data_IF_232544241417
#
_entry.id   IF_232544241417
#
_cell.length_a   1.000
_cell.length_b   1.000
_cell.length_c   1.000
_cell.angle_alpha   90.00
_cell.angle_beta   90.00
_cell.angle_gamma   90.00
#
_symmetry.space_group_name_H-M   'P 1'
#
loop_
_entity.id
_entity.type
_entity.pdbx_description
1 polymer ?
#
# COMPACT_ATOMS: atom_id res chain seq x y z
N UNK A 1 -3.18 14.61 29.15
CA UNK A 1 -4.30 14.94 28.66
C UNK A 1 -5.84 14.02 29.34
N UNK A 2 -6.65 15.23 30.01
CA UNK A 2 -8.02 14.62 30.28
C UNK A 2 -8.82 14.14 29.18
N UNK A 3 -9.44 12.86 29.28
CA UNK A 3 -10.34 11.67 28.41
C UNK A 3 -11.68 13.07 27.96
N UNK A 4 -12.00 13.67 28.80
CA UNK A 4 -12.67 14.67 28.47
C UNK A 4 -11.86 16.01 27.25
N UNK A 5 -11.04 16.15 27.77
CA UNK A 5 -10.52 17.37 27.31
C UNK A 5 -9.99 16.76 25.53
N UNK A 6 -9.80 15.14 25.55
CA UNK A 6 -9.15 14.27 24.42
C UNK A 6 -10.71 14.39 23.91
N UNK A 7 -11.77 14.22 24.24
CA UNK A 7 -13.01 14.01 23.09
C UNK A 7 -13.32 15.60 22.74
N UNK A 8 -13.20 16.76 23.22
CA UNK A 8 -13.64 17.51 23.00
C UNK A 8 -12.48 18.21 21.40
N UNK A 9 -11.51 17.70 21.82
CA UNK A 9 -10.53 18.16 20.52
C UNK A 9 -11.10 17.53 19.12
N UNK A 10 -11.55 15.71 19.90
CA UNK A 10 -11.75 14.47 18.57
C UNK A 10 -12.68 14.82 18.20
N UNK A 11 -14.13 15.25 18.53
CA UNK A 11 -15.42 15.83 18.19
C UNK A 11 -15.40 17.26 17.24
N UNK A 12 -14.29 18.20 17.80
CA UNK A 12 -13.94 18.95 16.76
C UNK A 12 -13.32 18.82 15.06
N UNK A 13 -12.46 17.87 15.45
CA UNK A 13 -12.24 16.59 14.06
C UNK A 13 -13.08 16.09 13.15
N UNK A 14 -14.27 15.51 13.67
CA UNK A 14 -14.99 14.91 13.54
C UNK A 14 -15.99 15.31 12.59
N UNK A 15 -16.42 16.98 13.71
CA UNK A 15 -17.10 17.40 13.16
C UNK A 15 -16.74 18.53 11.66
N UNK A 16 -15.48 18.85 11.69
CA UNK A 16 -15.21 19.57 10.39
C UNK A 16 -15.11 18.51 9.42
N UNK A 17 -14.53 17.06 9.17
CA UNK A 17 -14.75 15.70 8.30
C UNK A 17 -15.78 15.48 7.90
N UNK A 18 -16.90 15.45 9.17
CA UNK A 18 -18.00 15.31 8.36
C UNK A 18 -18.86 16.53 7.29
N UNK A 19 -18.45 18.03 7.96
CA UNK A 19 -18.58 18.73 6.95
C UNK A 19 -18.10 19.47 6.00
N UNK A 20 -17.13 18.65 5.71
CA UNK A 20 -15.78 18.44 4.31
C UNK A 20 -16.54 16.88 3.32
N UNK A 21 -17.20 16.15 4.25
CA UNK A 21 -17.65 14.80 3.03
C UNK A 21 -17.16 13.89 3.60
N UNK A 22 -16.12 13.75 4.54
CA UNK A 22 -15.31 12.60 4.74
C UNK A 22 -15.75 11.39 5.81
N UNK A 23 -17.21 11.64 5.66
CA UNK A 23 -18.09 10.69 6.10
C UNK A 23 -17.54 9.26 6.68
N UNK A 24 -16.95 8.75 5.99
CA UNK A 24 -15.87 7.04 6.93
C UNK A 24 -14.67 7.38 7.55
N UNK A 25 -14.20 8.67 7.38
CA UNK A 25 -12.90 8.64 8.39
C UNK A 25 -13.01 8.86 9.52
N UNK A 26 -15.09 10.25 9.28
CA UNK A 26 -15.15 10.82 10.46
C UNK A 26 -15.95 9.55 11.56
N UNK A 27 -16.93 8.69 10.75
CA UNK A 27 -17.32 7.71 11.37
C UNK A 27 -15.83 6.74 12.20
N UNK A 28 -14.92 6.48 11.36
CA UNK A 28 -14.34 5.83 11.90
C UNK A 28 -12.94 6.12 13.14
N UNK A 29 -12.73 7.25 13.25
CA UNK A 29 -12.59 7.76 14.53
C UNK A 29 -13.45 8.55 15.46
N UNK A 30 -14.83 8.90 14.88
CA UNK A 30 -15.69 8.78 16.13
C UNK A 30 -16.13 7.60 17.29
N UNK A 31 -15.66 6.33 16.84
CA UNK A 31 -16.38 4.86 16.96
C UNK A 31 -14.89 4.54 17.85
N UNK A 32 -13.66 5.27 17.21
CA UNK A 32 -12.48 4.37 18.00
C UNK A 32 -11.85 5.13 18.83
N UNK A 33 -11.74 6.48 18.80
CA UNK A 33 -11.36 7.43 19.82
C UNK A 33 -10.21 7.19 20.91
N UNK A 34 -11.36 6.55 21.55
CA UNK A 34 -10.89 6.08 22.81
C UNK A 34 -10.99 4.73 23.57
N UNK A 35 -10.21 3.82 22.37
CA UNK A 35 -9.71 2.78 22.46
C UNK A 35 -8.51 3.06 22.75
N UNK A 36 -7.60 1.98 23.63
CA UNK A 36 -6.19 1.95 23.17
C UNK A 36 -5.80 1.33 22.16
N UNK A 37 -4.59 1.76 22.08
CA UNK A 37 -3.43 1.48 20.56
C UNK A 37 -3.60 -0.44 20.69
N UNK A 38 -3.42 -0.30 21.51
CA UNK A 38 -3.79 -1.95 21.53
C UNK A 38 -4.74 -2.87 21.44
N UNK A 39 -6.01 -2.40 22.05
CA UNK A 39 -7.16 -2.59 22.12
C UNK A 39 -7.63 -2.58 20.14
N UNK A 40 -7.60 -1.27 20.09
CA UNK A 40 -7.66 -1.01 18.56
C UNK A 40 -7.15 -2.01 17.33
N UNK A 41 -5.98 -2.24 17.54
CA UNK A 41 -5.15 -3.22 17.27
C UNK A 41 -5.78 -4.21 16.85
N UNK A 42 -5.97 -4.84 18.36
CA UNK A 42 -6.21 -6.18 17.99
C UNK A 42 -7.84 -6.30 17.35
N UNK A 43 -8.59 -5.22 17.24
CA UNK A 43 -9.93 -5.35 15.90
C UNK A 43 -9.42 -5.00 14.79
N UNK A 44 -8.06 -4.53 14.31
CA UNK A 44 -7.84 -4.44 13.29
C UNK A 44 -7.49 -5.72 12.98
N UNK A 45 -7.03 -6.49 13.29
CA UNK A 45 -5.96 -7.68 13.25
C UNK A 45 -7.34 -8.95 13.57
N UNK A 46 -7.82 -9.12 13.49
CA UNK A 46 -8.98 -10.04 13.66
C UNK A 46 -10.16 -9.84 12.51
N UNK A 47 -10.39 -11.09 11.69
CA UNK A 47 -10.94 -11.10 10.48
C UNK A 47 -10.64 -12.81 9.83
N UNK A 48 -11.70 -13.22 9.53
CA UNK A 48 -11.33 -14.40 9.26
C UNK A 48 -12.64 -15.28 8.28
N UNK A 49 -12.18 -14.93 6.69
CA UNK A 49 -13.08 -15.19 5.82
C UNK A 49 -13.11 -16.64 5.27
N UNK A 50 -14.59 -16.89 5.19
CA UNK A 50 -15.13 -18.55 5.05
C UNK A 50 -14.89 -19.28 3.84
N UNK A 51 -14.90 -18.27 2.35
CA UNK A 51 -14.54 -18.50 1.32
C UNK A 51 -13.13 -19.14 0.63
N UNK A 52 -12.47 -20.07 0.70
CA UNK A 52 -11.23 -20.13 0.17
C UNK A 52 -10.15 -19.12 -0.16
N UNK A 53 -9.29 -18.51 -0.25
CA UNK A 53 -8.64 -17.73 -1.06
C UNK A 53 -8.15 -18.73 -2.68
N UNK A 54 -8.21 -17.56 -3.37
CA UNK A 54 -7.80 -17.92 -5.11
C UNK A 54 -6.14 -18.81 -5.17
N UNK A 55 -6.45 -20.15 -5.21
CA UNK A 55 -4.79 -20.52 -5.82
C UNK A 55 -3.89 -19.64 -6.79
N UNK A 56 -4.72 -18.85 -7.12
CA UNK A 56 -3.35 -17.84 -8.19
C UNK A 56 -3.08 -17.14 -7.37
N UNK A 57 -4.09 -16.65 -6.68
CA UNK A 57 -3.44 -15.33 -5.56
C UNK A 57 -2.40 -15.94 -4.38
N UNK A 58 -2.86 -17.53 -4.25
CA UNK A 58 -1.31 -17.96 -3.25
C UNK A 58 -0.17 -18.30 -4.09
N UNK A 59 -0.43 -18.95 -5.22
CA UNK A 59 1.14 -18.40 -5.81
C UNK A 59 1.24 -17.24 -5.87
N UNK A 60 0.61 -16.10 -5.98
CA UNK A 60 1.25 -14.92 -6.04
C UNK A 60 2.02 -14.52 -5.02
N UNK A 61 1.44 -14.35 -3.97
CA UNK A 61 2.11 -14.54 -2.48
C UNK A 61 3.53 -15.75 -2.45
N UNK A 62 3.07 -16.89 -3.01
CA UNK A 62 4.32 -17.73 -2.93
C UNK A 62 5.60 -17.08 -3.51
N UNK A 63 5.11 -17.04 -4.87
CA UNK A 63 5.90 -16.06 -5.69
C UNK A 63 6.94 -14.68 -5.51
N UNK A 64 6.34 -13.79 -4.53
CA UNK A 64 7.06 -12.82 -3.98
C UNK A 64 7.58 -13.17 -2.82
N UNK A 65 7.19 -14.01 -1.85
CA UNK A 65 7.91 -14.16 -0.52
C UNK A 65 9.95 -14.91 -1.37
N UNK A 66 10.06 -15.64 -2.39
CA UNK A 66 10.70 -16.62 -2.92
C UNK A 66 11.41 -15.17 -3.66
N UNK A 67 10.72 -14.00 -4.27
CA UNK A 67 11.94 -13.59 -4.76
C UNK A 67 12.66 -12.66 -3.65
N UNK A 68 11.93 -12.41 -2.68
CA UNK A 68 12.26 -11.69 -1.63
C UNK A 68 13.22 -12.69 -0.81
N UNK A 69 13.74 -13.86 -0.71
CA UNK A 69 14.12 -15.20 -0.25
C UNK A 69 14.12 -15.27 0.88
N UNK A 70 12.77 -15.27 1.15
CA UNK A 70 12.15 -15.97 2.61
C UNK A 70 12.68 -17.24 1.89
N UNK A 71 13.15 -18.71 3.45
CA UNK A 71 13.29 -19.76 2.92
C UNK A 71 12.13 -20.24 3.08
N UNK A 72 12.29 -21.86 2.49
CA UNK A 72 10.87 -22.21 2.45
C UNK A 72 9.93 -22.92 3.82
N UNK A 73 10.84 -22.88 4.87
CA UNK A 73 9.96 -22.93 5.84
C UNK A 73 9.15 -21.66 6.63
N UNK A 74 9.91 -20.67 6.36
CA UNK A 74 9.53 -19.28 6.78
C UNK A 74 8.22 -19.31 5.55
N UNK A 75 8.52 -19.40 4.21
CA UNK A 75 7.36 -19.01 3.69
C UNK A 75 5.90 -19.53 3.87
N UNK A 76 6.11 -21.31 3.96
CA UNK A 76 5.10 -21.38 4.25
C UNK A 76 4.25 -21.40 5.74
N UNK A 77 4.98 -20.84 6.89
CA UNK A 77 4.30 -20.18 8.25
C UNK A 77 3.61 -19.05 7.36
N UNK A 78 4.08 -18.06 6.52
CA UNK A 78 3.78 -17.09 6.45
C UNK A 78 2.55 -17.38 5.39
N UNK A 79 2.41 -17.93 3.99
CA UNK A 79 1.65 -17.86 3.55
C UNK A 79 0.35 -18.81 3.98
N UNK A 80 0.86 -19.61 4.80
CA UNK A 80 -0.42 -20.05 6.10
C UNK A 80 -1.44 -19.40 7.18
N UNK A 81 -0.39 -18.33 7.43
CA UNK A 81 -0.90 -17.06 8.24
C UNK A 81 -2.34 -16.11 7.11
N UNK A 82 -1.18 -15.77 6.04
CA UNK A 82 -2.05 -14.99 5.26
C UNK A 82 -3.36 -15.81 4.64
N UNK A 83 -3.24 -16.99 4.83
CA UNK A 83 -4.77 -17.42 4.33
C UNK A 83 -5.67 -17.57 5.31
N UNK A 84 -5.65 -17.71 6.56
CA UNK A 84 -6.32 -17.88 7.78
C UNK A 84 -7.26 -16.51 8.06
N UNK A 85 -5.65 -15.66 8.34
CA UNK A 85 -6.00 -14.20 8.21
C UNK A 85 -6.95 -13.06 7.25
N UNK A 86 -6.29 -13.74 6.20
CA UNK A 86 -6.26 -12.15 5.04
C UNK A 86 -6.56 -10.82 5.18
N UNK A 87 -5.23 -10.37 6.56
CA UNK A 87 -5.52 -9.11 6.68
C UNK A 87 -3.78 -8.88 6.17
N UNK A 88 -3.80 -7.03 5.71
CA UNK A 88 -2.69 -6.50 4.84
C UNK A 88 -2.72 -5.37 5.62
N UNK A 89 -1.38 -4.58 5.71
CA UNK A 89 -1.52 -3.10 5.87
C UNK A 89 -0.88 -2.95 4.93
N UNK A 90 -1.44 -1.61 4.13
CA UNK A 90 -1.36 -1.21 3.10
C UNK A 90 -1.31 -0.04 2.75
N UNK A 91 -1.02 0.49 3.72
CA UNK A 91 -0.62 2.43 3.58
C UNK A 91 0.31 2.87 3.12
N UNK A 92 1.85 2.06 3.68
CA UNK A 92 3.11 2.81 3.13
C UNK A 92 3.39 2.76 1.90
N UNK A 93 3.80 3.66 1.10
CA UNK A 93 4.29 3.97 -0.13
C UNK A 93 5.68 3.28 -0.29
N UNK A 94 6.00 2.19 -1.10
CA UNK A 94 7.50 1.92 -0.95
C UNK A 94 8.87 2.88 -0.79
N UNK A 95 9.39 2.11 0.30
CA UNK A 95 10.38 3.68 1.02
C UNK A 95 11.14 2.60 1.36
N UNK A 96 12.54 3.23 1.82
CA UNK A 96 13.64 2.29 2.00
C UNK A 96 13.65 2.15 3.23
N UNK A 97 13.36 3.47 4.58
CA UNK A 97 13.32 3.67 5.57
C UNK A 97 12.08 4.62 6.12
N UNK A 98 11.38 4.04 6.75
CA UNK A 98 10.16 4.88 7.01
C UNK A 98 9.94 6.60 7.80
N UNK A 99 8.77 7.09 7.73
CA UNK A 99 9.11 8.65 8.53
C UNK A 99 7.95 8.36 9.59
N UNK A 100 7.70 9.24 10.62
CA UNK A 100 7.23 9.04 11.43
C UNK A 100 5.76 8.43 11.74
N UNK A 101 4.82 9.04 10.88
CA UNK A 101 3.42 8.78 10.81
C UNK A 101 3.73 7.00 10.13
N UNK A 102 4.31 6.57 9.32
CA UNK A 102 4.76 5.68 8.62
C UNK A 102 5.17 4.48 9.82
N UNK A 103 5.69 4.34 10.27
CA UNK A 103 6.84 4.33 11.92
C UNK A 103 5.32 3.77 12.86
N UNK A 104 4.44 4.80 12.64
CA UNK A 104 3.28 4.81 13.79
C UNK A 104 2.00 3.80 13.20
N UNK A 105 2.06 3.62 12.05
CA UNK A 105 1.17 3.09 11.40
C UNK A 105 1.16 1.84 11.68
N UNK A 106 2.63 1.23 11.36
CA UNK A 106 3.43 0.19 11.50
C UNK A 106 3.17 -0.45 12.98
N UNK A 107 3.31 0.24 13.91
CA UNK A 107 3.69 -0.48 15.32
C UNK A 107 2.18 -0.31 15.54
N UNK A 108 1.45 0.52 15.30
CA UNK A 108 -0.15 0.52 15.91
C UNK A 108 -0.72 -0.98 15.02
N UNK A 109 -0.62 -1.04 13.72
CA UNK A 109 -1.42 -2.54 12.78
C UNK A 109 -0.42 -3.54 13.71
N UNK A 110 0.79 -3.57 14.32
CA UNK A 110 1.22 -4.62 14.50
C UNK A 110 1.11 -5.18 15.87
N UNK A 111 1.02 -4.08 16.67
CA UNK A 111 0.44 -4.01 18.24
C UNK A 111 -0.04 -5.49 18.49
N UNK A 112 -1.41 -5.90 18.08
CA UNK A 112 -2.57 -6.75 18.42
C UNK A 112 -2.13 -7.99 17.09
N UNK A 113 -0.89 -8.19 16.80
CA UNK A 113 -1.14 -9.55 16.06
C UNK A 113 -0.06 -10.20 17.08
N UNK A 114 -0.84 -11.80 17.05
CA UNK A 114 0.08 -12.74 17.71
C UNK A 114 1.23 -13.02 17.50
N UNK A 115 2.33 -13.46 18.42
CA UNK A 115 3.94 -13.94 17.87
C UNK A 115 4.04 -14.94 16.97
N UNK A 116 2.92 -15.69 17.07
CA UNK A 116 3.25 -16.94 16.37
C UNK A 116 2.41 -16.61 15.02
N UNK A 117 1.97 -15.41 14.29
CA UNK A 117 1.60 -15.32 13.62
C UNK A 117 1.50 -13.74 12.84
N UNK A 118 1.80 -13.39 11.55
CA UNK A 118 2.48 -12.85 11.32
C UNK A 118 1.49 -11.21 10.79
N UNK A 119 2.69 -10.11 10.84
CA UNK A 119 1.42 -8.93 10.57
C UNK A 119 2.94 -8.84 8.71
N UNK A 120 2.07 -8.40 8.25
CA UNK A 120 2.04 -8.45 7.04
C UNK A 120 1.61 -7.21 6.46
N UNK A 121 2.60 -6.15 5.96
CA UNK A 121 2.89 -5.00 5.09
C UNK A 121 3.28 -4.66 3.51
N UNK A 122 1.83 -4.74 3.00
CA UNK A 122 1.83 -4.73 1.16
C UNK A 122 2.61 -3.22 1.32
N UNK A 123 3.61 -3.32 0.47
CA UNK A 123 3.99 -1.76 0.10
C UNK A 123 3.74 -1.50 -1.29
N UNK A 124 3.09 -0.17 -1.39
CA UNK A 124 3.14 -0.46 -2.92
C UNK A 124 3.93 1.07 -3.98
N UNK A 125 4.19 -0.39 -4.40
CA UNK A 125 6.01 0.37 -5.60
C UNK A 125 4.99 1.07 -7.00
N UNK A 126 3.30 0.81 -7.16
CA UNK A 126 2.95 1.61 -8.40
C UNK A 126 3.08 3.27 -8.01
N UNK A 127 4.05 3.92 -8.38
CA UNK A 127 4.52 5.06 -7.28
C UNK A 127 5.54 6.07 -8.09
N UNK A 128 5.51 7.16 -8.42
CA UNK A 128 6.79 7.72 -8.47
C UNK A 128 7.68 7.76 -7.82
N UNK A 129 8.72 7.67 -8.13
CA UNK A 129 10.39 8.44 -7.68
C UNK A 129 10.33 9.94 -7.16
N UNK A 130 9.69 10.66 -6.19
CA UNK A 130 8.92 12.17 -6.03
C UNK A 130 8.92 12.19 -4.88
N UNK A 131 9.27 13.83 -4.77
CA UNK A 131 9.48 14.23 -3.11
C UNK A 131 8.58 14.19 -2.52
N UNK A 132 7.43 13.58 -3.04
CA UNK A 132 5.82 13.14 -1.91
C UNK A 132 5.93 12.22 -1.65
N UNK A 133 6.13 11.52 -2.45
CA UNK A 133 6.25 9.38 -2.12
C UNK A 133 7.24 9.12 -1.54
N UNK A 134 8.38 9.92 -1.51
CA UNK A 134 9.60 9.50 -1.49
C UNK A 134 10.60 8.08 -1.32
N UNK A 135 10.15 7.40 -2.34
CA UNK A 135 10.44 5.77 -2.16
C UNK A 135 11.73 6.23 -2.46
N UNK A 136 12.91 6.88 -2.65
CA UNK A 136 14.48 6.70 -2.85
C UNK A 136 14.89 7.19 -1.80
N UNK A 137 14.44 7.86 -0.65
CA UNK A 137 15.10 8.58 0.85
C UNK A 137 15.46 7.36 2.15
N UNK A 138 16.54 8.17 2.39
CA UNK A 138 16.10 7.54 3.96
C UNK A 138 16.14 9.14 4.83
N UNK A 139 14.98 8.34 5.17
CA UNK A 139 13.75 9.54 6.35
C UNK A 139 14.62 9.98 7.40
N UNK A 140 14.83 10.94 7.88
CA UNK A 140 15.58 11.96 9.04
C UNK A 140 14.97 13.16 9.13
N UNK A 141 15.13 12.89 10.66
CA UNK A 141 14.67 15.14 11.54
C UNK A 141 15.32 15.79 10.49
N UNK A 142 16.69 15.59 10.75
CA UNK A 142 17.71 16.87 10.62
C UNK A 142 17.36 17.00 8.65
N UNK A 143 17.96 16.15 7.82
CA UNK A 143 17.78 15.96 6.46
C UNK A 143 17.72 14.65 5.77
N UNK A 144 17.05 14.52 5.02
CA UNK A 144 16.54 13.18 4.33
C UNK A 144 17.44 13.12 2.74
N UNK A 145 18.10 11.66 3.17
CA UNK A 145 19.16 11.88 2.57
C UNK A 145 18.46 11.13 0.93
N UNK A 146 18.60 11.35 0.30
CA UNK A 146 18.10 11.46 -1.53
C UNK A 146 19.06 10.05 -2.15
N UNK A 147 18.56 8.99 -2.55
CA UNK A 147 20.08 8.11 -2.96
C UNK A 147 19.66 8.04 -4.46
N UNK A 148 18.33 8.39 -5.25
CA UNK A 148 18.38 8.28 -6.58
C UNK A 148 18.79 9.17 -7.36
N UNK A 149 19.31 9.45 -8.61
CA UNK A 149 19.86 10.29 -9.62
C UNK A 149 18.55 11.38 -9.66
N UNK A 150 18.60 12.43 -9.71
CA UNK A 150 17.87 13.60 -10.68
C UNK A 150 16.80 12.85 -11.99
N UNK A 151 17.67 12.18 -13.00
CA UNK A 151 17.19 11.74 -13.79
C UNK A 151 16.25 10.50 -13.41
N UNK A 152 15.57 10.03 -12.52
CA UNK A 152 14.76 9.45 -11.89
C UNK A 152 13.94 9.76 -11.29
N UNK A 153 13.72 11.12 -11.02
CA UNK A 153 13.35 12.02 -10.68
C UNK A 153 11.54 11.73 -11.63
N UNK A 154 10.13 11.29 -11.03
CA UNK A 154 8.81 10.71 -11.86
C UNK A 154 9.18 9.13 -12.15
N UNK A 155 9.86 8.77 -12.47
CA UNK A 155 10.10 7.41 -12.93
C UNK A 155 9.20 6.43 -11.91
N UNK A 156 8.66 5.43 -12.46
CA UNK A 156 8.02 4.03 -11.71
C UNK A 156 8.89 3.54 -10.82
N UNK A 157 8.87 3.63 -9.59
CA UNK A 157 9.47 2.49 -8.78
C UNK A 157 9.43 0.91 -8.77
N UNK A 158 8.12 0.58 -9.13
CA UNK A 158 8.05 -0.81 -9.64
C UNK A 158 8.80 -1.50 -10.70
N UNK A 159 9.74 -2.43 -9.99
CA UNK A 159 10.77 -3.14 -10.83
C UNK A 159 11.68 -2.34 -10.91
N UNK A 160 12.02 -0.82 -10.54
CA UNK A 160 12.66 0.08 -10.87
C UNK A 160 14.36 -0.88 -10.55
N UNK A 161 15.90 -0.74 -10.90
CA UNK A 161 16.94 -0.90 -11.20
C UNK A 161 17.36 0.09 -9.88
N UNK A 162 18.68 -1.12 -8.95
CA UNK A 162 19.58 -0.06 -8.37
C UNK A 162 20.41 0.80 -9.34
N UNK A 163 20.28 2.07 -9.31
CA UNK A 163 21.22 2.73 -10.01
C UNK A 163 22.71 2.82 -9.44
N UNK A 164 23.90 2.71 -10.31
CA UNK A 164 24.93 2.73 -9.66
C UNK A 164 25.34 4.04 -8.56
N UNK A 165 25.05 4.64 -8.67
CA UNK A 165 25.21 5.73 -7.73
C UNK A 165 24.48 5.64 -6.01
N UNK A 166 23.72 4.85 -5.84
CA UNK A 166 23.29 4.10 -4.91
C UNK A 166 24.34 3.90 -3.92
N UNK A 167 25.32 2.81 -4.60
CA UNK A 167 26.23 2.47 -4.22
C UNK A 167 27.34 3.08 -3.09
N UNK A 168 27.86 4.27 -3.79
CA UNK A 168 28.84 5.36 -3.38
C UNK A 168 28.14 6.46 -2.20
N UNK A 169 26.53 6.80 -2.34
CA UNK A 169 25.90 7.21 -1.11
C UNK A 169 25.92 6.53 0.08
N UNK A 170 25.89 5.20 -0.22
CA UNK A 170 25.78 3.96 0.68
C UNK A 170 26.63 4.25 1.59
N UNK A 171 27.94 4.80 1.07
CA UNK A 171 29.55 4.39 2.13
C UNK A 171 29.47 6.06 2.80
N UNK A 172 28.62 7.17 2.68
CA UNK A 172 28.68 8.37 3.15
C UNK A 172 27.54 8.20 4.60
N UNK A 173 26.83 6.96 4.73
CA UNK A 173 25.98 7.43 5.74
C UNK A 173 26.58 6.89 6.86
N UNK A 174 26.35 6.39 8.11
CA UNK A 174 26.53 6.19 9.47
C UNK A 174 26.56 4.65 9.57
N UNK A 175 27.96 3.91 10.11
CA UNK A 175 27.75 2.69 9.98
C UNK A 175 26.94 1.87 10.50
N UNK A 176 26.57 2.41 11.89
CA UNK A 176 25.54 1.68 12.47
C UNK A 176 24.07 2.01 11.95
N UNK A 177 23.82 2.48 10.86
CA UNK A 177 22.52 2.65 9.46
C UNK A 177 23.12 1.04 9.14
N UNK A 178 24.16 1.15 8.18
CA UNK A 178 23.92 0.88 6.86
C UNK A 178 24.39 -0.78 7.06
N UNK A 179 24.71 -1.07 8.49
CA UNK A 179 24.71 -2.78 9.39
C UNK A 179 23.26 -3.54 8.49
N UNK A 180 21.72 -2.51 8.80
CA UNK A 180 20.88 -3.13 8.56
C UNK A 180 20.01 -2.60 7.14
N UNK A 181 20.84 -2.16 6.28
CA UNK A 181 20.64 -2.19 5.12
C UNK A 181 21.51 -3.17 4.24
N UNK A 182 20.71 -4.42 3.26
CA UNK A 182 20.73 -5.37 2.32
C UNK A 182 22.49 -5.00 1.36
N UNK A 183 23.00 -5.19 1.26
CA UNK A 183 24.10 -5.43 0.03
C UNK A 183 23.32 -4.65 -1.13
N UNK A 184 23.45 -3.32 -1.76
CA UNK A 184 22.84 -2.29 -2.94
C UNK A 184 23.69 -3.45 -4.08
N UNK A 185 23.66 -3.79 -4.80
CA UNK A 185 23.82 -4.36 -6.51
C UNK A 185 23.73 -3.62 -7.42
N UNK A 186 24.05 -2.72 -7.96
CA UNK A 186 23.82 -1.74 -9.45
C UNK A 186 23.26 -2.55 -10.46
N UNK A 187 22.29 -2.28 -10.79
CA UNK A 187 21.40 -3.38 -11.59
C UNK A 187 20.27 -4.51 -11.09
N UNK A 188 20.44 -4.85 -9.71
CA UNK A 188 19.37 -5.49 -9.34
C UNK A 188 18.23 -5.17 -8.10
N UNK A 189 17.29 -5.54 -8.23
CA UNK A 189 16.34 -5.23 -7.90
C UNK A 189 16.08 -3.87 -6.61
N UNK A 190 15.60 -2.90 -6.68
CA UNK A 190 14.99 -1.67 -6.31
C UNK A 190 14.18 -2.12 -5.24
N UNK A 191 12.94 -2.30 -5.88
CA UNK A 191 11.86 -2.98 -4.42
C UNK A 191 12.35 -3.35 -3.99
N UNK A 192 12.74 -5.13 -4.30
CA UNK A 192 13.48 -6.06 -3.36
C UNK A 192 14.28 -5.63 -2.22
N UNK A 193 15.61 -4.84 -2.44
CA UNK A 193 16.52 -3.71 -1.58
C UNK A 193 15.85 -3.17 -0.54
N UNK A 194 14.81 -2.34 -0.93
CA UNK A 194 14.07 -1.59 -0.35
C UNK A 194 13.03 -2.03 0.72
N UNK A 195 12.26 -2.95 0.36
CA UNK A 195 11.56 -4.08 1.49
C UNK A 195 12.16 -4.32 2.15
N UNK A 196 13.23 -5.30 2.01
CA UNK A 196 14.71 -5.89 2.97
C UNK A 196 15.02 -5.04 3.88
N UNK A 197 15.44 -3.41 3.30
CA UNK A 197 16.10 -3.04 4.59
C UNK A 197 15.02 -2.20 5.73
N UNK A 198 13.59 -1.80 4.91
CA UNK A 198 12.72 -1.66 5.54
C UNK A 198 12.15 -2.47 6.82
N UNK A 199 12.07 -4.02 6.54
CA UNK A 199 11.91 -4.91 7.36
C UNK A 199 13.21 -5.05 8.38
N UNK A 200 14.20 -4.72 8.20
CA UNK A 200 15.00 -5.35 8.89
C UNK A 200 15.43 -3.96 10.22
N UNK A 201 15.35 -2.86 9.44
CA UNK A 201 14.96 -1.73 10.47
C UNK A 201 14.06 -1.39 11.45
N UNK A 202 13.08 -1.43 10.82
CA UNK A 202 11.66 -1.81 11.27
C UNK A 202 11.51 -2.70 12.72
N UNK A 203 12.25 -4.42 12.07
CA UNK A 203 11.90 -5.25 13.10
C UNK A 203 12.58 -5.20 14.67
N UNK A 204 13.96 -4.28 13.93
CA UNK A 204 14.50 -4.12 15.38
C UNK A 204 14.11 -2.79 16.23
N UNK A 205 13.21 -1.86 15.16
CA UNK A 205 12.75 -1.08 16.06
C UNK A 205 11.48 -1.49 16.65
N UNK A 206 10.46 -2.07 16.06
CA UNK A 206 9.74 -2.44 16.89
C UNK A 206 9.97 -3.94 17.75
N UNK A 207 10.78 -3.89 17.94
CA UNK A 207 11.26 -5.42 18.44
C UNK A 207 10.20 -6.60 18.40
N UNK A 208 10.05 -6.91 16.75
CA UNK A 208 9.23 -7.65 16.51
C UNK A 208 10.01 -8.54 15.24
N UNK A 209 9.82 -10.20 15.13
CA UNK A 209 10.12 -10.69 14.24
C UNK A 209 9.33 -11.45 12.59
N UNK A 210 8.23 -11.09 13.15
CA UNK A 210 7.13 -11.57 12.54
C UNK A 210 6.58 -10.63 11.80
N UNK A 211 7.04 -9.46 11.40
CA UNK A 211 6.69 -8.04 10.48
C UNK A 211 7.37 -9.08 9.09
N UNK A 212 6.35 -8.78 8.30
CA UNK A 212 6.62 -9.18 6.83
C UNK A 212 6.81 -8.34 5.68
N UNK A 213 7.09 -8.03 5.00
CA UNK A 213 7.18 -6.43 3.90
C UNK A 213 7.11 -7.50 2.46
N UNK A 214 6.26 -6.85 1.88
CA UNK A 214 6.10 -7.26 -0.07
C UNK A 214 5.98 -6.50 -0.73
N UNK A 215 6.14 -6.31 -1.92
CA UNK A 215 4.95 -5.10 -2.87
C UNK A 215 3.83 -5.84 -3.37
N UNK A 216 2.92 -5.44 -2.85
CA UNK A 216 1.60 -5.86 -3.71
C UNK A 216 1.45 -5.69 -4.92
N UNK A 217 2.12 -4.84 -5.66
CA UNK A 217 1.99 -4.77 -6.98
C UNK A 217 2.86 -6.16 -7.55
N UNK A 218 3.88 -6.67 -7.05
CA UNK A 218 4.46 -7.70 -8.11
C UNK A 218 3.31 -9.16 -7.74
N UNK A 219 2.39 -9.01 -6.30
CA UNK A 219 1.52 -9.96 -5.83
C UNK A 219 0.59 -10.02 -6.80
N UNK A 220 -0.07 -9.13 -7.59
CA UNK A 220 -1.35 -8.59 -7.78
C UNK A 220 -1.07 -8.39 -9.21
N UNK A 221 0.48 -8.64 -9.88
CA UNK A 221 1.05 -8.48 -11.25
C UNK A 221 0.95 -10.06 -11.50
N UNK A 222 1.62 -10.88 -10.41
CA UNK A 222 1.89 -12.38 -10.59
C UNK A 222 0.54 -13.33 -10.92
N UNK A 223 -0.48 -12.24 -9.81
CA UNK A 223 -2.05 -12.94 -10.00
C UNK A 223 -2.64 -12.74 -10.89
N UNK A 224 -2.55 -11.56 -12.20
CA UNK A 224 -3.53 -11.21 -13.41
C UNK A 224 -2.39 -11.98 -14.30
N UNK A 225 -1.29 -12.56 -14.44
CA UNK A 225 -0.68 -13.21 -14.77
C UNK A 225 -1.08 -14.82 -15.52
N UNK A 226 -1.71 -15.37 -14.13
CA UNK A 226 -2.57 -16.43 -14.01
C UNK A 226 -4.04 -16.56 -14.38
N UNK A 227 -4.54 -14.88 -13.93
CA UNK A 227 -5.88 -15.76 -14.15
C UNK A 227 -6.82 -14.50 -15.49
N UNK A 228 -6.07 -13.78 -15.80
CA UNK A 228 -6.08 -13.66 -17.17
C UNK A 228 -6.31 -14.23 -17.95
N UNK A 229 -5.46 -15.80 -18.47
CA UNK A 229 -5.38 -16.62 -19.14
C UNK A 229 -6.69 -17.30 -18.72
N UNK A 230 -7.73 -17.33 -17.63
CA UNK A 230 -9.12 -18.14 -17.69
C UNK A 230 -10.28 -17.38 -17.96
N UNK A 231 -10.55 -17.57 -19.06
CA UNK A 231 -12.03 -16.68 -19.78
C UNK A 231 -12.59 -16.69 -18.68
N UNK A 232 -13.30 -17.58 -17.99
CA UNK A 232 -14.39 -17.79 -16.95
C UNK A 232 -14.26 -16.87 -16.02
N UNK A 233 -12.75 -16.29 -15.54
CA UNK A 233 -12.05 -15.51 -14.76
C UNK A 233 -12.61 -14.06 -14.36
N UNK A 234 -13.41 -13.03 -14.20
CA UNK A 234 -13.87 -11.48 -13.98
C UNK A 234 -12.69 -10.69 -14.47
N UNK A 235 -11.51 -10.78 -14.06
CA UNK A 235 -10.78 -10.42 -14.17
C UNK A 235 -10.47 -10.17 -16.07
N UNK A 236 -9.93 -11.86 -16.60
CA UNK A 236 -10.59 -12.17 -18.15
C UNK A 236 -11.44 -11.02 -18.67
N UNK A 237 -12.39 -11.46 -18.18
CA UNK A 237 -14.10 -10.39 -18.85
C UNK A 237 -13.96 -9.16 -18.42
N UNK A 238 -13.53 -8.60 -17.75
CA UNK A 238 -13.31 -7.21 -17.61
C UNK A 238 -12.49 -6.58 -18.44
N UNK A 239 -11.50 -7.04 -18.87
CA UNK A 239 -10.67 -6.76 -20.06
C UNK A 239 -10.76 -7.02 -21.16
N UNK A 240 -11.57 -8.50 -21.68
CA UNK A 240 -11.19 -9.02 -22.94
C UNK A 240 -12.91 -9.22 -23.54
N UNK A 241 -14.10 -9.32 -22.55
CA UNK A 241 -15.15 -9.43 -23.18
C UNK A 241 -15.73 -8.06 -23.25
N UNK A 242 -16.16 -7.54 -24.47
CA UNK A 242 -16.77 -6.61 -24.91
C UNK A 242 -18.19 -5.89 -23.72
N UNK A 243 -18.52 -6.44 -23.59
CA UNK A 243 -20.28 -6.57 -22.62
C UNK A 243 -19.77 -6.58 -21.12
N UNK A 244 -19.02 -7.28 -20.37
CA UNK A 244 -18.73 -6.79 -19.32
C UNK A 244 -17.73 -5.72 -19.11
N UNK A 245 -16.56 -5.40 -19.79
CA UNK A 245 -15.87 -4.47 -19.83
C UNK A 245 -16.40 -3.27 -19.78
N UNK A 246 -17.67 -2.77 -20.89
CA UNK A 246 -18.25 -1.93 -21.35
C UNK A 246 -19.23 -1.67 -19.39
N UNK A 247 -19.66 -2.72 -18.80
CA UNK A 247 -20.36 -2.27 -17.74
C UNK A 247 -19.59 -2.32 -16.61
N UNK A 248 -17.92 -2.51 -16.92
CA UNK A 248 -17.06 -2.05 -15.83
C UNK A 248 -16.69 -0.52 -15.59
N UNK A 249 -17.00 -0.02 -17.34
CA UNK A 249 -15.77 1.23 -17.81
C UNK A 249 -17.31 2.21 -17.41
N UNK A 250 -18.73 1.93 -16.78
CA UNK A 250 -19.97 2.35 -16.82
C UNK A 250 -19.73 3.23 -15.54
N UNK A 251 -19.51 2.31 -14.41
CA UNK A 251 -19.23 2.70 -12.85
C UNK A 251 -17.91 3.11 -12.74
N UNK A 252 -17.00 2.55 -12.99
CA UNK A 252 -15.36 3.16 -13.39
C UNK A 252 -14.88 4.30 -14.40
N UNK A 253 -15.53 5.16 -15.13
CA UNK A 253 -15.22 6.12 -16.18
C UNK A 253 -14.27 6.38 -15.88
N UNK A 254 -13.09 6.58 -16.88
CA UNK A 254 -11.33 6.97 -17.00
C UNK A 254 -10.77 6.50 -15.69
N UNK A 255 -11.26 5.05 -15.40
CA UNK A 255 -10.06 4.95 -13.73
C UNK A 255 -8.94 4.25 -14.75
N UNK A 256 -7.88 5.00 -13.69
CA UNK A 256 -6.56 4.04 -14.53
C UNK A 256 -6.25 2.61 -13.72
N UNK A 257 -6.06 2.19 -14.94
CA UNK A 257 -5.78 0.30 -14.81
C UNK A 257 -4.57 -0.33 -14.61
N UNK A 258 -3.78 0.66 -15.10
CA UNK A 258 -2.00 0.31 -15.40
C UNK A 258 -0.89 1.52 -14.98
N UNK A 259 0.21 1.11 -14.88
CA UNK A 259 1.27 2.37 -14.98
C UNK A 259 1.75 2.25 -15.50
N UNK A 260 2.62 2.92 -16.42
CA UNK A 260 3.70 2.39 -17.38
C UNK A 260 4.92 3.33 -17.13
N UNK A 261 5.86 2.85 -17.30
CA UNK A 261 7.27 3.79 -17.26
C UNK A 261 7.17 3.79 -18.94
N UNK A 262 7.64 5.56 -19.13
CA UNK A 262 8.21 6.26 -20.38
C UNK A 262 9.19 6.91 -20.47
N UNK A 263 9.94 7.00 -21.28
CA UNK A 263 11.23 7.56 -21.79
C UNK A 263 10.97 8.94 -22.30
N UNK A 264 11.46 10.43 -21.69
CA UNK A 264 10.87 11.49 -21.82
C UNK A 264 12.77 12.47 -22.12
N UNK A 265 13.70 12.17 -22.97
CA UNK A 265 14.33 12.10 -23.49
C UNK A 265 15.26 11.26 -22.51
N UNK A 266 16.30 12.03 -21.47
CA UNK A 266 16.95 11.70 -20.80
C UNK A 266 16.09 10.72 -19.51
N UNK A 267 15.07 11.74 -18.96
CA UNK A 267 14.49 11.59 -17.75
C UNK A 267 13.26 10.41 -18.04
N UNK A 268 13.50 9.38 -17.25
CA UNK A 268 12.15 8.48 -16.81
C UNK A 268 11.22 9.34 -16.19
N UNK A 269 9.81 8.85 -16.75
CA UNK A 269 8.38 9.28 -16.19
C UNK A 269 7.27 8.08 -16.33
N UNK A 270 6.38 8.25 -15.13
CA UNK A 270 5.44 7.32 -14.96
C UNK A 270 4.23 7.97 -15.67
N UNK A 271 3.37 7.07 -16.19
CA UNK A 271 2.12 7.36 -16.70
C UNK A 271 0.63 6.33 -16.70
N UNK A 272 0.11 6.94 -16.77
CA UNK A 272 -1.47 6.28 -16.28
C UNK A 272 -1.69 5.71 -17.70
N UNK A 273 -2.61 4.66 -17.93
CA UNK A 273 -3.31 3.62 -18.85
C UNK A 273 -4.89 3.74 -18.36
N UNK A 274 -5.65 3.56 -19.17
CA UNK A 274 -7.04 3.98 -19.35
C UNK A 274 -7.25 2.65 -20.20
N UNK A 275 -8.45 2.93 -19.78
CA UNK A 275 -9.37 1.45 -21.41
C UNK A 275 -9.56 2.89 -22.39
N UNK A 276 -9.26 2.51 -23.71
CA UNK A 276 -9.95 3.42 -24.36
C UNK A 276 -10.79 3.75 -24.35
N UNK A 277 -11.47 4.82 -25.68
CA UNK A 277 -12.95 4.72 -25.82
C UNK A 277 -14.05 3.94 -25.94
N UNK A 278 -14.84 4.07 -25.57
CA UNK A 278 -16.33 2.61 -26.28
C UNK A 278 -16.05 2.23 -27.49
N UNK A 279 -15.78 0.70 -27.68
CA UNK A 279 -15.69 0.20 -28.78
C UNK A 279 -14.17 -0.04 -29.36
N UNK A 280 -13.20 0.81 -28.49
CA UNK A 280 -11.70 0.24 -28.46
C UNK A 280 -11.60 -1.06 -27.87
N UNK A 281 -10.48 -1.83 -28.53
CA UNK A 281 -9.97 -2.99 -28.15
C UNK A 281 -8.35 -2.48 -27.78
N UNK A 282 -8.77 -1.47 -26.58
CA UNK A 282 -6.56 -1.08 -25.92
C UNK A 282 -7.03 -0.68 -24.48
N UNK A 283 -5.89 -0.78 -24.07
CA UNK A 283 -5.65 0.08 -23.21
C UNK A 283 -4.60 1.27 -23.29
N UNK A 284 -5.01 2.52 -23.63
CA UNK A 284 -4.07 3.50 -23.54
C UNK A 284 -3.78 4.91 -22.83
N UNK A 285 -2.74 4.91 -22.87
CA UNK A 285 -1.67 5.73 -21.90
C UNK A 285 -1.65 7.13 -23.29
N UNK A 286 -0.73 8.34 -23.15
CA UNK A 286 -0.24 9.45 -23.87
C UNK A 286 0.72 8.85 -24.82
N UNK A 287 2.05 8.20 -24.78
CA UNK A 287 2.80 7.49 -25.22
C UNK A 287 3.00 6.00 -25.50
N UNK A 288 2.12 5.20 -25.03
CA UNK A 288 1.72 3.69 -25.34
C UNK A 288 0.27 3.37 -25.47
N UNK A 289 0.33 2.27 -26.30
CA UNK A 289 -1.20 1.79 -26.46
C UNK A 289 -1.26 0.25 -26.66
N UNK A 290 -2.00 -0.99 -25.47
CA UNK A 290 -1.76 -1.83 -25.84
C UNK A 290 -2.98 -2.71 -26.44
N UNK A 291 -2.81 -3.66 -26.85
CA UNK A 291 -4.33 -3.99 -27.79
C UNK A 291 -4.31 -5.02 -26.64
N UNK A 292 -5.58 -5.02 -26.48
CA UNK A 292 -6.70 -5.62 -25.60
C UNK A 292 -7.02 -7.20 -26.46
N UNK A 293 -6.95 -7.46 -27.90
CA UNK A 293 -7.37 -8.45 -29.00
C UNK A 293 -7.44 -9.80 -28.67
N UNK A 294 -5.71 -9.92 -27.89
CA UNK A 294 -5.26 -11.38 -27.79
C UNK A 294 -4.88 -11.12 -25.72
N UNK A 295 -4.92 -11.97 -25.12
CA UNK A 295 -4.79 -11.79 -24.13
C UNK A 295 -3.25 -11.33 -23.59
N UNK A 296 -2.76 -12.45 -23.97
CA UNK A 296 -1.11 -12.93 -24.02
C UNK A 296 -0.60 -11.42 -24.12
N UNK A 297 -1.13 -10.82 -25.07
CA UNK A 297 -0.60 -9.11 -25.15
C UNK A 297 -0.48 -8.64 -23.85
N UNK A 298 -1.57 -8.21 -23.24
CA UNK A 298 -1.67 -7.64 -21.78
C UNK A 298 -0.44 -8.59 -20.84
N UNK A 299 -0.68 -10.06 -21.12
CA UNK A 299 0.20 -10.75 -20.23
C UNK A 299 1.55 -10.96 -20.18
N UNK A 300 2.57 -10.72 -21.23
CA UNK A 300 3.74 -10.06 -21.78
C UNK A 300 4.37 -9.02 -20.99
N UNK A 301 3.29 -7.97 -21.27
CA UNK A 301 3.39 -6.56 -20.56
C UNK A 301 3.65 -6.84 -19.43
N UNK A 302 2.82 -7.35 -18.68
CA UNK A 302 2.54 -7.20 -17.02
C UNK A 302 4.16 -8.46 -16.37
N UNK A 303 4.16 -9.15 -17.33
CA UNK A 303 5.19 -10.31 -17.28
C UNK A 303 6.49 -9.20 -17.18
N UNK A 304 6.97 -8.94 -18.38
CA UNK A 304 8.20 -8.11 -18.59
C UNK A 304 8.53 -6.85 -17.73
N UNK A 305 7.36 -6.43 -16.81
CA UNK A 305 7.36 -5.43 -15.74
C UNK A 305 7.18 -4.13 -16.48
N UNK A 306 6.29 -3.76 -17.89
CA UNK A 306 6.19 -3.04 -18.23
C UNK A 306 5.21 -1.73 -17.81
N UNK A 307 4.25 -3.01 -17.70
CA UNK A 307 2.84 -2.15 -16.71
C UNK A 307 2.78 -2.99 -15.23
N UNK A 308 2.26 -1.73 -14.81
CA UNK A 308 1.92 -1.82 -13.13
C UNK A 308 0.98 -1.82 -12.61
N UNK A 309 -0.30 -3.02 -11.93
CA UNK A 309 -1.20 -3.13 -11.82
C UNK A 309 -1.50 -1.93 -10.80
N UNK A 310 -2.67 -1.06 -11.70
CA UNK A 310 -3.36 0.06 -10.34
C UNK A 310 -3.94 -0.11 -9.26
N UNK A 311 -4.28 0.82 -8.74
CA UNK A 311 -4.53 0.57 -6.78
C UNK A 311 -5.66 -0.10 -7.01
N UNK A 312 -6.97 0.43 -7.70
CA UNK A 312 -7.76 0.01 -8.45
C UNK A 312 -7.98 -1.83 -8.39
N UNK A 313 -7.30 -2.02 -9.18
CA UNK A 313 -7.02 -3.48 -9.48
C UNK A 313 -6.55 -4.27 -8.51
N UNK A 314 -5.49 -3.80 -7.96
CA UNK A 314 -5.03 -4.43 -6.39
C UNK A 314 -6.19 -4.67 -5.24
N UNK A 315 -7.05 -3.63 -5.16
CA UNK A 315 -8.06 -4.02 -3.85
C UNK A 315 -9.15 -4.69 -4.55
N UNK A 316 -9.58 -4.97 -6.03
CA UNK A 316 -10.25 -5.46 -6.57
C UNK A 316 -9.62 -6.93 -6.36
N UNK A 317 -8.37 -7.23 -6.45
CA UNK A 317 -7.66 -8.48 -6.56
C UNK A 317 -8.19 -8.85 -5.24
N UNK A 318 -7.25 -8.20 -4.30
CA UNK A 318 -7.06 -8.56 -2.53
C UNK A 318 -8.22 -8.75 -1.60
N UNK A 319 -8.72 -7.24 -1.88
CA UNK A 319 -10.27 -7.38 -0.91
C UNK A 319 -11.21 -7.37 -1.11
N UNK A 320 -11.28 -8.03 -2.73
CA UNK A 320 -12.88 -7.96 -2.93
C UNK A 320 -12.91 -9.37 -3.55
N UNK A 321 -12.02 -9.64 -4.12
CA UNK A 321 -12.09 -11.25 -4.70
C UNK A 321 -11.54 -12.27 -4.00
N UNK A 322 -10.41 -11.89 -3.26
CA UNK A 322 -10.07 -12.45 -1.95
C UNK A 322 -10.51 -12.25 -0.76
N UNK A 323 -11.40 -11.54 -0.43
CA UNK A 323 -11.92 -11.19 1.17
C UNK A 323 -10.16 -10.57 1.75
N UNK A 324 -9.39 -9.59 1.35
CA UNK A 324 -8.44 -9.31 2.25
C UNK A 324 -9.07 -8.07 3.40
N UNK A 325 -8.88 -8.45 4.35
CA UNK A 325 -9.55 -6.94 5.03
C UNK A 325 -7.89 -5.70 5.02
N UNK A 326 -8.03 -5.17 4.27
CA UNK A 326 -6.83 -4.37 4.00
C UNK A 326 -7.36 -2.92 4.95
N UNK A 327 -5.95 -2.32 6.34
CA UNK A 327 -5.97 -1.00 6.65
C UNK A 327 -5.34 -0.41 6.46
N UNK A 328 -5.31 0.77 5.96
CA UNK A 328 -4.97 2.17 5.34
C UNK A 328 -5.16 3.17 5.59
N UNK A 329 -4.19 4.16 5.83
CA UNK A 329 -4.58 5.96 5.73
C UNK A 329 -5.38 6.63 5.45
N UNK A 330 -5.68 7.58 6.15
CA UNK A 330 -7.21 8.41 5.96
C UNK A 330 -7.93 8.27 4.41
N UNK A 331 -7.40 8.42 3.45
CA UNK A 331 -7.28 8.19 2.12
C UNK A 331 -7.59 7.07 1.80
N UNK A 332 -7.68 5.59 2.00
CA UNK A 332 -8.16 4.55 1.91
C UNK A 332 -9.32 3.91 2.87
N UNK A 333 -9.37 4.99 3.57
CA UNK A 333 -10.76 5.15 4.30
C UNK A 333 -12.25 5.13 3.43
N UNK A 334 -11.79 6.66 2.82
CA UNK A 334 -12.37 6.97 1.66
C UNK A 334 -12.91 6.36 0.51
N UNK A 335 -11.26 5.96 0.10
CA UNK A 335 -11.79 5.82 -1.54
C UNK A 335 -12.15 4.18 -1.44
N UNK A 336 -11.64 3.02 -0.71
CA UNK A 336 -12.46 2.13 -0.79
C UNK A 336 -13.79 1.39 -0.64
N UNK A 337 -14.06 2.20 0.47
CA UNK A 337 -15.63 2.01 0.45
C UNK A 337 -16.50 2.03 -1.07
N UNK A 338 -15.61 3.77 -1.48
CA UNK A 338 -16.46 3.83 -2.93
C UNK A 338 -16.50 3.04 -4.00
N UNK A 339 -15.12 2.13 -4.07
CA UNK A 339 -14.90 1.01 -5.04
C UNK A 339 -15.86 -0.31 -4.69
N UNK A 340 -16.28 -0.50 -3.40
CA UNK A 340 -16.92 -1.68 -2.83
C UNK A 340 -17.96 -0.67 -3.13
N UNK A 341 -19.12 0.17 -3.42
CA UNK A 341 -19.93 0.68 -3.50
C UNK A 341 -20.65 0.60 -5.06
N UNK A 342 -19.34 0.55 -6.17
CA UNK A 342 -19.19 0.91 -7.45
C UNK A 342 -19.33 -0.63 -8.16
N UNK A 343 -18.31 -1.22 -7.59
CA UNK A 343 -18.24 -2.88 -7.55
C UNK A 343 -19.68 -3.12 -7.58
N UNK A 344 -20.75 -3.11 -6.50
CA UNK A 344 -21.87 -4.19 -5.57
C UNK A 344 -22.67 -3.62 -7.46
N UNK A 345 -22.69 -2.62 -7.66
CA UNK A 345 -23.75 -2.48 -8.81
C UNK A 345 -23.32 -3.24 -9.80
N UNK A 346 -22.12 -3.91 -9.95
CA UNK A 346 -21.83 -4.81 -11.35
C UNK A 346 -22.42 -6.09 -10.93
N UNK A 347 -23.72 -6.58 -11.92
CA UNK A 347 -24.08 -7.64 -11.73
C UNK A 347 -23.53 -9.04 -11.53
N UNK A 348 -22.14 -9.03 -12.40
CA UNK A 348 -21.25 -10.33 -12.10
C UNK A 348 -20.65 -10.18 -11.20
N UNK A 349 -20.16 -9.11 -10.30
CA UNK A 349 -19.76 -9.09 -9.17
C UNK A 349 -20.71 -9.21 -7.57
N UNK A 350 -21.69 -9.63 -7.80
CA UNK A 350 -22.81 -9.84 -6.71
C UNK A 350 -22.34 -11.66 -5.98
N UNK A 351 -21.76 -12.07 -7.16
CA UNK A 351 -21.72 -13.65 -6.15
C UNK A 351 -20.24 -13.39 -5.12
N UNK A 352 -19.66 -12.68 -5.51
CA UNK A 352 -18.41 -12.24 -4.35
C UNK A 352 -19.24 -11.90 -2.90
N UNK A 353 -20.38 -11.46 -2.62
CA UNK A 353 -20.76 -10.35 -1.28
C UNK A 353 -19.76 -9.64 -1.19
N UNK A 354 -19.28 -9.18 -1.83
CA UNK A 354 -18.20 -7.67 -1.49
C UNK A 354 -18.81 -6.85 -0.80
N UNK A 355 -20.13 -6.65 -0.56
CA UNK A 355 -20.34 -5.47 0.11
C UNK A 355 -19.94 -5.81 2.48
N UNK A 356 -19.70 -7.67 2.34
CA UNK A 356 -19.76 -7.73 3.36
C UNK A 356 -17.76 -7.73 4.32
N UNK A 357 -17.48 -7.13 3.29
CA UNK A 357 -15.92 -6.63 3.58
C UNK A 357 -15.94 -5.57 4.10
N UNK A 358 -15.28 -5.70 4.73
CA UNK A 358 -14.69 -4.50 5.45
C UNK A 358 -13.47 -3.07 5.21
N UNK A 359 -14.17 -2.34 4.28
CA UNK A 359 -13.29 -1.64 3.86
C UNK A 359 -12.98 0.31 4.67
N UNK A 360 -13.45 0.48 5.82
CA UNK A 360 -12.92 1.41 6.51
C UNK A 360 -11.88 1.56 7.66
N UNK A 361 -11.16 0.46 7.61
CA UNK A 361 -10.17 0.28 8.39
C UNK A 361 -8.68 1.28 8.68
N UNK A 362 -8.77 2.17 9.59
CA UNK A 362 -7.89 2.94 9.97
C UNK A 362 -6.59 2.69 10.45
N UNK A 363 -5.56 3.23 9.60
CA UNK A 363 -3.77 3.03 10.28
C UNK A 363 -3.30 4.08 10.27
N UNK A 364 -3.14 4.93 11.36
CA UNK A 364 -2.82 6.03 10.65
C UNK A 364 -2.35 6.95 12.48
N UNK A 365 -1.69 7.62 12.34
CA UNK A 365 -1.21 8.84 13.56
C UNK A 365 0.23 8.79 13.45
N UNK A 366 0.39 9.66 14.58
CA UNK A 366 1.75 10.21 14.88
C UNK A 366 2.17 10.04 16.07
N UNK A 367 3.44 9.48 16.84
CA UNK A 367 3.17 9.25 18.62
C UNK A 367 3.10 11.13 18.90
N UNK A 368 2.07 11.23 20.16
CA UNK A 368 2.17 12.25 20.92
C UNK A 368 3.41 13.03 21.35
N UNK A 369 4.38 11.95 21.69
CA UNK A 369 5.83 12.30 21.89
C UNK A 369 6.93 12.83 20.73
N UNK A 370 6.91 12.73 19.87
CA UNK A 370 7.51 11.79 18.70
C UNK A 370 7.01 12.04 17.11
N UNK A 371 6.65 13.51 16.99
CA UNK A 371 6.37 13.87 15.76
C UNK A 371 7.88 14.27 14.84
N UNK A 372 9.17 13.92 15.53
CA UNK A 372 10.42 13.69 15.11
C UNK A 372 10.81 11.94 15.46
N UNK A 373 10.55 11.31 15.54
CA UNK A 373 10.64 9.74 16.13
C UNK A 373 10.87 9.26 14.41
N UNK A 374 12.10 9.41 13.73
CA UNK A 374 12.30 8.56 12.27
C UNK A 374 13.22 7.04 13.10
N UNK A 375 12.76 6.42 12.29
CA UNK A 375 13.47 5.03 12.38
C UNK A 375 15.26 5.19 12.46
N UNK A 376 15.83 5.69 11.12
CA UNK A 376 17.04 5.72 10.68
C UNK A 376 17.64 6.52 12.14
N UNK A 377 17.25 7.63 12.69
CA UNK A 377 17.57 8.28 13.34
C UNK A 377 17.82 7.77 14.93
N UNK A 378 16.43 6.78 14.77
CA UNK A 378 16.47 5.68 16.40
C UNK A 378 18.32 4.66 16.17
N UNK A 379 17.64 4.19 15.13
CA UNK A 379 18.93 3.16 14.87
C UNK A 379 20.52 3.87 14.77
N UNK A 380 20.64 4.89 14.30
CA UNK A 380 21.71 6.06 14.28
C UNK A 380 21.95 6.40 15.94
N UNK A 381 21.70 6.22 16.46
CA UNK A 381 21.21 6.56 18.01
C UNK A 381 21.41 5.53 18.95
N UNK A 382 20.90 4.55 18.36
CA UNK A 382 21.02 3.33 19.28
C UNK A 382 19.35 3.18 20.58
N UNK A 383 18.41 4.27 20.14
CA UNK A 383 17.54 4.76 20.83
C UNK A 383 16.57 3.56 20.87
N UNK A 384 15.26 3.14 21.92
CA UNK A 384 14.73 1.92 21.69
C UNK A 384 13.33 2.79 21.47
N UNK A 385 11.84 2.32 21.32
CA UNK A 385 10.28 2.77 20.61
C UNK A 385 10.39 2.37 22.36
N UNK A 386 9.78 3.47 22.57
CA UNK A 386 9.18 3.60 24.22
C UNK A 386 7.75 2.62 24.54
N UNK A 387 7.54 2.10 25.13
CA UNK A 387 5.93 1.30 25.30
C UNK A 387 4.82 2.33 25.19
N UNK A 388 4.20 2.31 24.32
CA UNK A 388 3.08 3.15 23.92
C UNK A 388 1.77 2.29 23.98
N UNK A 389 1.35 1.20 24.43
CA UNK A 389 0.24 0.46 23.75
C UNK A 389 -0.83 1.10 24.64
N UNK A 390 -1.00 1.72 25.85
CA UNK A 390 -2.20 2.43 26.71
C UNK A 390 -2.54 3.52 25.97
N UNK A 391 -1.96 4.35 25.13
CA UNK A 391 -2.40 5.60 24.61
C UNK A 391 -3.65 5.21 23.57
N UNK A 392 -4.24 6.35 24.25
CA UNK A 392 -5.15 6.35 23.19
C UNK A 392 -5.30 6.76 21.95
N UNK A 393 -6.24 6.03 20.60
CA UNK A 393 -6.09 5.76 19.27
C UNK A 393 -6.05 7.60 18.94
N UNK A 394 -6.77 8.34 19.31
CA UNK A 394 -7.66 9.60 19.15
C UNK A 394 -6.46 10.89 19.74
N UNK A 395 -5.22 9.94 20.45
CA UNK A 395 -3.90 10.96 20.84
C UNK A 395 -3.07 10.30 19.88
N UNK A 396 -3.15 9.93 18.68
CA UNK A 396 -2.03 9.21 17.92
C UNK A 396 -2.93 10.14 16.55
N UNK A 397 -3.83 10.62 16.71
CA UNK A 397 -4.50 11.78 15.84
C UNK A 397 -4.51 13.37 15.80
N UNK A 398 -4.59 13.48 17.37
CA UNK A 398 -3.96 15.31 17.59
C UNK A 398 -2.82 15.59 16.57
N UNK A 399 -1.54 15.30 16.62
CA UNK A 399 -0.84 15.85 16.35
C UNK A 399 -0.65 15.86 14.73
N UNK A 400 -1.57 15.36 13.97
CA UNK A 400 -1.62 14.75 12.72
C UNK A 400 -3.10 15.38 11.90
N UNK A 401 -3.71 16.72 12.93
CA UNK A 401 -5.44 16.76 12.94
C UNK A 401 -5.04 17.66 11.30
N UNK A 402 -4.11 18.34 11.05
CA UNK A 402 -3.89 19.42 9.60
C UNK A 402 -3.72 18.33 8.60
N UNK A 403 -3.22 17.53 8.86
CA UNK A 403 -3.27 16.48 7.59
C UNK A 403 -4.60 15.85 7.78
N UNK A 404 -5.25 14.74 8.91
CA UNK A 404 -6.55 14.71 8.66
C UNK A 404 -7.75 15.69 7.85
N UNK A 405 -7.57 16.82 8.46
CA UNK A 405 -9.00 17.55 8.08
C UNK A 405 -8.66 18.35 6.71
N UNK A 406 -6.64 18.56 6.21
CA UNK A 406 -6.38 18.70 4.61
C UNK A 406 -6.57 17.57 3.64
N UNK A 407 -6.49 16.69 4.20
CA UNK A 407 -6.77 15.26 3.04
C UNK A 407 -7.64 15.63 1.89
N UNK A 408 -7.10 15.65 0.77
CA UNK A 408 -7.67 15.87 -0.62
C UNK A 408 -8.25 14.55 -1.10
N UNK A 409 -8.75 13.87 -0.61
CA UNK A 409 -9.58 12.20 -0.70
C UNK A 409 -11.11 12.99 -0.05
N UNK A 410 -11.83 12.91 -0.72
CA UNK A 410 -13.01 12.58 -0.16
C UNK A 410 -14.33 11.72 -1.43
N UNK A 411 -14.49 10.42 -0.82
CA UNK A 411 -14.74 9.17 -1.43
C UNK A 411 -13.66 9.10 -2.52
N UNK A 412 -13.99 8.79 -3.54
CA UNK A 412 -12.68 8.09 -4.70
C UNK A 412 -12.28 9.29 -5.72
N UNK A 413 -12.63 10.51 -5.07
CA UNK A 413 -12.48 11.92 -5.78
C UNK A 413 -11.04 12.19 -5.48
N UNK A 414 -10.56 12.98 -5.88
CA UNK A 414 -8.88 13.73 -5.50
C UNK A 414 -9.35 14.82 -5.75
N UNK A 415 -9.82 15.93 -4.46
CA UNK A 415 -9.80 17.34 -4.50
C UNK A 415 -8.40 17.78 -4.71
N UNK A 416 -8.87 18.17 -5.88
CA UNK A 416 -7.92 18.72 -6.63
C UNK A 416 -7.01 20.20 -5.61
N UNK A 417 -6.34 20.01 -4.92
CA UNK A 417 -6.44 21.73 -4.15
C UNK A 417 -5.48 22.09 -4.94
N UNK A 418 -5.49 23.72 -5.63
CA UNK A 418 -4.83 24.65 -6.23
C UNK A 418 -3.90 24.75 -4.80
N UNK A 419 -2.71 23.72 -4.17
CA UNK A 419 -2.01 24.32 -3.19
C UNK A 419 -0.62 24.08 -3.37
#
# INVERSE_FOLDING_TARGET
MTKIGLKTKITGIVSVLKKDGKIHLAKCIEENWNKTAFEYSKQLNFWRPKKAMESELESAFAAELERLEFDAMSKEEILFSLKKRRILQTAPHLGLTEGPRMLCINWLGSLGVPEKEFYVVGMFSGIPFSNRSRPGRINRKKEAINLFPSTMQDALVYRAKIPPKIEEKLNTLPVKLTKFLPQAVPGASYTKWALQACQHTERRILNKNNLVYIDINEVVANYLVQVLRNSAHVFHKIFFDPKIRKQFMSVFPREIMFYTPVLNGKYEDMENMFFGDEGSQSLKGKNKEISLGNPEILIEEIQSGWVCPSLLLTFIALSFLNQFKCFGSFAQVEYLPVYQEKLARLPFMKIFKIESIMTSNLTTGVFPDGIDTFPADLIIHGENLKQKENWLFGELLLPIRSSLIGSYFTGDQRQNGNK
#
